data_IF_487533381507
#
_entry.id   IF_487533381507
#
_cell.length_a   1.000
_cell.length_b   1.000
_cell.length_c   1.000
_cell.angle_alpha   90.00
_cell.angle_beta   90.00
_cell.angle_gamma   90.00
#
_symmetry.space_group_name_H-M   'P 1'
#
loop_
_entity.id
_entity.type
_entity.pdbx_description
1 polymer ?
#
# COMPACT_ATOMS: atom_id res chain seq x y z
N UNK A 1 10.41 -9.97 13.20
CA UNK A 1 9.68 -10.33 12.00
C UNK A 1 8.15 -9.71 12.40
N UNK A 2 7.51 -10.35 13.52
CA UNK A 2 6.15 -9.83 13.70
C UNK A 2 6.07 -8.48 13.75
N UNK A 3 6.86 -7.88 14.82
CA UNK A 3 6.96 -6.23 15.18
C UNK A 3 7.21 -5.05 13.81
N UNK A 4 7.89 -5.89 12.99
CA UNK A 4 8.32 -5.54 11.36
C UNK A 4 7.10 -4.80 10.82
N UNK A 5 6.19 -6.63 10.78
CA UNK A 5 5.15 -6.34 9.26
C UNK A 5 3.88 -5.45 10.46
N UNK A 6 3.98 -5.66 11.72
CA UNK A 6 2.26 -4.85 12.62
C UNK A 6 2.75 -3.28 12.62
N UNK A 7 4.26 -3.08 12.73
CA UNK A 7 4.70 -1.58 13.04
C UNK A 7 4.70 -1.03 11.12
N UNK A 8 4.81 -1.76 10.13
CA UNK A 8 4.97 -0.93 9.14
C UNK A 8 2.96 -0.91 8.56
N UNK A 9 2.21 -1.94 9.27
CA UNK A 9 0.81 -2.01 8.98
C UNK A 9 0.40 -0.62 9.62
N UNK A 10 0.83 -0.04 10.76
CA UNK A 10 0.32 0.84 11.54
C UNK A 10 1.22 2.22 10.09
N UNK A 11 1.78 2.04 9.70
CA UNK A 11 2.40 3.26 8.35
C UNK A 11 1.23 3.61 7.74
N UNK A 12 0.96 2.20 7.34
CA UNK A 12 0.14 2.11 6.01
C UNK A 12 -1.51 2.54 6.58
N UNK A 13 -2.02 2.23 7.63
CA UNK A 13 -3.36 2.95 8.54
C UNK A 13 -3.24 4.24 8.40
N UNK A 14 -2.21 5.42 9.07
CA UNK A 14 -2.06 6.41 8.77
C UNK A 14 -2.11 6.80 7.07
N UNK A 15 -1.76 6.49 6.50
CA UNK A 15 -1.50 6.61 5.18
C UNK A 15 -2.77 6.62 4.60
N UNK A 16 -3.17 5.55 4.63
CA UNK A 16 -4.86 5.48 4.02
C UNK A 16 -6.00 5.97 4.23
N UNK A 17 -5.61 6.35 5.88
CA UNK A 17 -6.51 7.22 6.19
C UNK A 17 -6.52 8.52 5.99
N UNK A 18 -5.25 9.27 6.21
CA UNK A 18 -5.09 10.66 5.36
C UNK A 18 -5.69 10.80 3.90
N UNK A 19 -5.41 10.00 3.05
CA UNK A 19 -5.54 9.94 1.80
C UNK A 19 -7.07 9.68 1.29
N UNK A 20 -7.78 9.07 2.27
CA UNK A 20 -9.19 8.71 2.02
C UNK A 20 -10.02 9.52 2.11
N UNK A 21 -11.40 9.41 0.89
CA UNK A 21 -12.46 10.42 0.51
C UNK A 21 -13.24 10.28 2.09
N UNK A 22 -12.64 10.05 3.21
CA UNK A 22 -13.76 10.64 4.21
C UNK A 22 -13.05 10.83 5.41
N UNK A 23 -11.65 11.32 4.84
CA UNK A 23 -10.57 12.15 5.98
C UNK A 23 -11.42 13.73 6.29
N UNK A 24 -10.70 14.02 7.44
CA UNK A 24 -11.39 14.94 8.10
C UNK A 24 -10.68 16.02 8.74
N UNK A 25 -10.26 16.80 9.20
CA UNK A 25 -9.23 17.70 10.07
C UNK A 25 -8.87 16.72 11.63
N UNK A 26 -10.08 16.34 12.14
CA UNK A 26 -9.35 15.02 13.27
C UNK A 26 -8.63 14.18 13.31
N UNK A 27 -9.53 12.98 11.74
CA UNK A 27 -8.58 11.75 11.36
C UNK A 27 -7.19 12.19 10.56
N UNK A 28 -7.59 13.78 9.95
CA UNK A 28 -5.80 13.86 9.28
C UNK A 28 -4.81 14.25 10.70
N UNK A 29 -5.36 15.03 11.72
CA UNK A 29 -4.38 15.47 12.64
C UNK A 29 -4.05 14.21 13.49
N UNK A 30 -4.48 12.85 13.31
CA UNK A 30 -3.97 11.69 14.43
C UNK A 30 -3.35 11.12 13.12
N UNK A 31 -3.92 10.71 11.93
CA UNK A 31 -3.13 10.24 11.01
C UNK A 31 -1.67 10.81 10.74
N UNK A 32 -1.58 11.91 10.22
CA UNK A 32 0.04 12.84 10.44
C UNK A 32 0.52 12.27 11.58
N UNK A 33 0.39 12.27 12.67
CA UNK A 33 0.79 12.40 13.80
C UNK A 33 1.02 10.84 14.07
N UNK A 34 0.53 10.09 13.78
CA UNK A 34 0.84 8.50 13.57
C UNK A 34 1.54 8.10 12.85
N UNK A 35 1.95 8.61 11.40
CA UNK A 35 2.67 8.40 10.88
C UNK A 35 4.17 8.39 11.03
N UNK A 36 4.08 10.21 11.36
CA UNK A 36 5.38 10.86 11.86
C UNK A 36 5.81 10.02 13.07
N UNK A 37 5.63 9.00 13.84
CA UNK A 37 5.80 8.30 15.12
C UNK A 37 5.82 7.19 14.65
N UNK A 38 5.37 6.29 13.65
CA UNK A 38 6.10 5.23 12.93
C UNK A 38 7.35 5.21 12.32
N UNK A 39 7.53 6.89 11.27
CA UNK A 39 8.88 6.83 10.52
C UNK A 39 9.87 7.10 11.55
N UNK A 40 9.68 7.56 12.67
CA UNK A 40 10.86 8.16 13.38
C UNK A 40 11.16 6.41 14.00
N UNK A 41 10.55 6.01 14.90
CA UNK A 41 10.36 5.29 16.14
C UNK A 41 10.27 3.68 15.65
N UNK A 42 9.99 2.97 14.48
CA UNK A 42 9.90 2.06 14.13
C UNK A 42 10.95 1.02 14.08
N UNK A 43 12.19 1.69 13.39
CA UNK A 43 13.20 1.19 13.29
C UNK A 43 13.80 1.27 14.29
N UNK A 44 13.83 1.95 15.03
CA UNK A 44 14.60 1.94 16.88
C UNK A 44 13.90 0.13 17.51
N UNK A 45 12.85 0.65 17.41
CA UNK A 45 11.73 -0.21 18.49
C UNK A 45 11.99 -1.81 17.89
N UNK A 46 12.18 -2.40 16.70
CA UNK A 46 12.86 -3.40 16.38
C UNK A 46 13.78 -3.84 16.40
N UNK A 47 14.97 -2.90 15.69
CA UNK A 47 16.45 -3.29 15.58
C UNK A 47 17.57 -2.59 16.42
N UNK A 48 16.55 -1.79 17.41
CA UNK A 48 17.72 -1.08 18.67
C UNK A 48 17.95 -1.78 19.88
N UNK A 49 19.47 -1.48 20.44
CA UNK A 49 19.72 -2.23 21.16
C UNK A 49 18.53 -2.56 22.48
N UNK A 50 18.59 -3.60 23.45
CA UNK A 50 17.90 -3.37 24.52
C UNK A 50 18.17 -1.96 25.83
N UNK A 51 17.37 -1.33 26.04
CA UNK A 51 17.61 -0.36 26.94
C UNK A 51 16.20 0.95 26.87
N UNK A 52 16.70 1.56 27.37
CA UNK A 52 15.43 3.01 27.66
C UNK A 52 15.20 3.50 25.99
N UNK A 53 16.16 3.60 25.37
CA UNK A 53 15.82 4.39 23.65
C UNK A 53 14.81 3.20 23.04
N UNK A 54 14.67 2.14 22.92
CA UNK A 54 14.49 1.34 22.91
C UNK A 54 12.78 0.93 23.24
N UNK A 55 12.82 1.18 24.52
CA UNK A 55 11.43 1.46 25.56
C UNK A 55 10.97 2.28 25.05
N UNK A 56 11.64 3.38 24.92
CA UNK A 56 10.40 4.72 23.99
C UNK A 56 10.40 4.48 23.38
N UNK A 57 10.90 4.17 22.02
CA UNK A 57 10.46 3.58 20.57
C UNK A 57 9.25 2.92 20.98
N UNK A 58 9.40 1.42 21.50
CA UNK A 58 7.87 0.67 21.43
C UNK A 58 6.87 1.58 21.91
N UNK A 59 7.31 2.63 23.27
CA UNK A 59 5.62 3.09 23.63
C UNK A 59 5.27 3.89 22.65
N UNK A 60 6.10 5.07 21.53
CA UNK A 60 6.04 5.86 20.75
C UNK A 60 5.01 5.02 19.36
N UNK A 61 5.38 3.67 19.06
CA UNK A 61 4.53 2.34 18.66
C UNK A 61 3.54 2.53 18.99
N UNK A 62 2.97 2.02 19.82
CA UNK A 62 1.90 1.61 20.86
C UNK A 62 0.98 3.10 20.56
N UNK A 63 1.15 4.29 20.92
CA UNK A 63 0.34 5.66 20.56
C UNK A 63 0.38 5.68 19.43
N UNK A 64 1.61 5.42 17.92
CA UNK A 64 0.87 5.48 16.96
C UNK A 64 -0.20 4.47 16.24
N UNK A 65 0.19 3.04 16.85
CA UNK A 65 -1.29 2.62 16.77
C UNK A 65 -2.80 2.71 16.64
N UNK A 66 -2.86 3.16 18.15
CA UNK A 66 -3.83 3.49 18.98
C UNK A 66 -4.41 5.20 18.01
N UNK A 67 -3.38 6.09 17.87
CA UNK A 67 -4.01 7.13 16.62
C UNK A 67 -4.14 6.81 15.49
N UNK A 68 -3.52 5.71 14.91
CA UNK A 68 -3.74 5.65 13.53
C UNK A 68 -5.20 4.66 13.19
N UNK A 69 -5.28 3.63 14.43
CA UNK A 69 -6.64 3.13 14.95
C UNK A 69 -7.83 4.36 14.70
N UNK A 70 -7.81 5.14 15.74
CA UNK A 70 -8.91 6.01 15.86
C UNK A 70 -9.16 7.10 14.48
N UNK A 71 -8.02 7.07 13.82
CA UNK A 71 -7.94 7.81 12.37
C UNK A 71 -8.85 6.96 11.41
N UNK A 72 -8.28 5.90 11.14
CA UNK A 72 -9.02 4.69 10.00
C UNK A 72 -10.25 4.49 10.78
N UNK A 73 -10.57 4.57 12.03
CA UNK A 73 -12.00 4.23 12.23
C UNK A 73 -13.22 5.26 11.84
N UNK A 74 -12.17 6.25 11.63
CA UNK A 74 -13.54 7.36 10.85
C UNK A 74 -13.11 7.46 9.35
N UNK A 75 -12.68 7.54 9.22
CA UNK A 75 -11.92 7.86 7.70
C UNK A 75 -11.77 6.55 7.09
N UNK A 76 -11.76 5.28 7.43
CA UNK A 76 -11.97 4.48 6.86
C UNK A 76 -10.02 3.81 6.62
N UNK A 77 -9.96 3.18 5.44
CA UNK A 77 -8.28 2.40 4.73
C UNK A 77 -9.18 2.08 3.06
N UNK A 78 -8.07 1.85 2.43
CA UNK A 78 -8.57 2.10 1.07
C UNK A 78 -7.84 0.34 0.21
N UNK A 79 -7.30 0.67 -1.10
CA UNK A 79 -7.14 -0.37 -1.95
C UNK A 79 -5.75 -1.21 -1.43
N UNK A 80 -5.36 -0.25 -0.73
CA UNK A 80 -3.93 -1.33 0.19
C UNK A 80 -4.81 -2.20 0.63
N UNK A 81 -5.27 -2.17 2.22
CA UNK A 81 -5.69 -2.80 2.99
C UNK A 81 -6.78 -4.01 2.01
N UNK A 82 -7.89 -3.83 1.14
CA UNK A 82 -8.46 -4.21 0.39
C UNK A 82 -7.52 -5.66 -0.33
N UNK A 83 -6.44 -5.19 -1.07
CA UNK A 83 -5.20 -5.73 -1.56
C UNK A 83 -4.78 -6.88 -0.45
N UNK A 84 -4.69 -6.20 0.21
CA UNK A 84 -4.11 -7.07 1.69
C UNK A 84 -4.51 -8.51 2.14
N UNK A 85 -5.90 -7.41 2.23
CA UNK A 85 -6.78 -8.42 2.66
C UNK A 85 -7.02 -10.05 1.83
N UNK A 86 -7.27 -9.95 0.71
CA UNK A 86 -7.28 -11.08 -0.10
C UNK A 86 -5.77 -11.80 -0.27
N UNK A 87 -5.01 -10.86 -0.74
CA UNK A 87 -3.59 -11.99 -0.44
C UNK A 87 -3.20 -12.20 0.23
N UNK A 88 -2.87 -11.62 2.26
CA UNK A 88 -2.59 -12.28 2.87
C UNK A 88 -3.24 -13.68 2.93
N UNK A 89 -4.09 -13.47 2.70
CA UNK A 89 -5.64 -14.61 3.49
C UNK A 89 -5.25 -15.60 2.29
N UNK A 90 -5.00 -15.18 1.03
CA UNK A 90 -4.58 -16.62 -0.17
C UNK A 90 -3.37 -17.18 -0.11
N UNK A 91 -2.75 -16.13 0.12
CA UNK A 91 -1.49 -16.89 -0.17
C UNK A 91 -0.78 -17.00 1.09
N UNK A 92 -0.93 -17.22 2.46
CA UNK A 92 -0.96 -17.18 3.81
C UNK A 92 0.42 -15.99 4.17
N UNK A 93 0.72 -14.99 3.84
CA UNK A 93 1.45 -13.41 3.72
C UNK A 93 0.84 -12.86 5.04
N UNK A 94 1.59 -12.96 6.45
CA UNK A 94 1.19 -11.92 7.20
C UNK A 94 0.63 -10.32 6.64
N UNK A 95 -0.87 -10.00 7.40
CA UNK A 95 -1.37 -9.16 6.72
C UNK A 95 -0.08 -7.63 6.88
N UNK A 96 0.43 -7.36 7.76
CA UNK A 96 1.26 -5.92 7.72
C UNK A 96 2.44 -6.13 6.64
N UNK A 97 2.85 -7.63 6.61
CA UNK A 97 3.61 -7.36 5.56
C UNK A 97 3.33 -7.40 4.21
N UNK A 98 2.22 -7.87 3.81
CA UNK A 98 0.98 -7.81 2.49
C UNK A 98 1.48 -6.53 2.26
N UNK A 99 0.46 -5.12 3.15
CA UNK A 99 0.25 -3.96 3.02
C UNK A 99 2.00 -3.63 2.69
N UNK A 100 3.17 -3.83 3.17
CA UNK A 100 3.90 -3.08 2.93
C UNK A 100 5.06 -3.50 1.58
N UNK A 101 4.51 -4.46 0.94
CA UNK A 101 4.49 -4.72 -0.27
C UNK A 101 3.83 -3.99 -1.62
N UNK A 102 2.78 -3.44 -1.09
CA UNK A 102 1.45 -3.32 -1.88
C UNK A 102 1.22 -1.36 -1.96
N UNK A 103 1.92 -1.05 -0.35
CA UNK A 103 1.70 0.59 0.01
C UNK A 103 2.40 1.42 -1.31
N UNK A 104 3.90 1.12 -1.67
CA UNK A 104 4.18 2.23 -3.04
C UNK A 104 3.39 2.04 -4.01
N UNK A 105 2.84 1.16 -4.34
CA UNK A 105 2.09 0.80 -5.62
C UNK A 105 0.84 1.89 -5.45
N UNK A 106 0.29 1.55 -4.79
CA UNK A 106 -1.08 1.96 -4.31
C UNK A 106 -1.10 3.56 -4.16
N UNK A 107 0.38 4.25 -3.46
CA UNK A 107 0.60 5.26 -3.83
C UNK A 107 0.92 5.79 -4.69
N UNK A 108 1.48 5.60 -6.01
CA UNK A 108 1.58 5.45 -7.40
C UNK A 108 0.43 5.63 -7.71
N UNK A 109 -0.55 4.55 -7.78
CA UNK A 109 -1.79 4.36 -8.05
C UNK A 109 -2.37 6.17 -7.79
N UNK A 110 -2.58 5.72 -7.01
CA UNK A 110 -3.51 6.72 -6.27
C UNK A 110 -3.21 8.31 -6.58
N UNK A 111 -1.83 8.26 -6.33
CA UNK A 111 -0.40 9.55 -6.59
C UNK A 111 -1.12 10.22 -8.03
N UNK A 112 -1.63 9.43 -8.99
CA UNK A 112 -2.02 9.63 -10.27
C UNK A 112 -2.98 10.36 -10.61
N UNK A 113 -3.67 11.27 -11.26
CA UNK A 113 -4.73 11.57 -12.11
C UNK A 113 -5.34 10.82 -12.50
N UNK A 114 -6.47 10.60 -11.96
CA UNK A 114 -6.99 9.83 -13.76
C UNK A 114 -7.92 10.68 -14.34
N UNK A 115 -7.78 9.49 -15.79
CA UNK A 115 -8.22 10.99 -17.00
C UNK A 115 -9.69 11.74 -16.82
N UNK A 116 -10.55 10.13 -16.34
CA UNK A 116 -11.67 11.21 -16.45
C UNK A 116 -12.05 11.22 -14.29
N UNK A 117 -12.46 12.21 -14.16
CA UNK A 117 -12.55 12.45 -12.76
C UNK A 117 -13.98 11.28 -12.19
N UNK A 118 -13.80 10.34 -11.75
CA UNK A 118 -14.92 9.60 -10.59
C UNK A 118 -15.96 10.48 -10.04
N UNK A 119 -17.27 10.16 -11.07
CA UNK A 119 -18.60 10.82 -10.64
C UNK A 119 -19.02 11.28 -9.62
N UNK A 120 -18.23 11.07 -8.33
CA UNK A 120 -19.05 11.52 -7.13
C UNK A 120 -19.31 12.81 -6.77
N UNK A 121 -20.28 13.22 -6.64
CA UNK A 121 -20.03 15.05 -6.63
C UNK A 121 -19.55 15.78 -5.61
N UNK A 122 -18.74 15.00 -4.53
CA UNK A 122 -17.52 14.97 -3.59
C UNK A 122 -16.57 15.39 -4.17
N UNK A 123 -16.13 15.17 -5.56
CA UNK A 123 -14.94 15.19 -6.02
C UNK A 123 -14.61 16.16 -6.93
N UNK A 124 -15.07 17.80 -6.46
CA UNK A 124 -14.98 18.64 -7.67
C UNK A 124 -13.12 18.95 -8.08
N UNK A 125 -12.33 18.28 -7.26
CA UNK A 125 -11.14 18.42 -7.73
C UNK A 125 -10.35 17.06 -6.65
N UNK A 126 -9.09 16.52 -7.69
CA UNK A 126 -8.95 15.23 -6.87
C UNK A 126 -7.61 16.20 -5.84
N UNK A 127 -7.31 15.92 -5.00
CA UNK A 127 -6.55 16.19 -3.92
C UNK A 127 -4.77 14.84 -3.26
N UNK A 128 -5.17 13.70 -3.92
CA UNK A 128 -4.42 12.68 -3.63
C UNK A 128 -2.86 12.47 -3.54
N UNK A 129 -2.63 13.76 -4.63
CA UNK A 129 -1.27 14.18 -5.06
C UNK A 129 -0.62 14.78 -3.91
N UNK A 130 -1.45 15.70 -3.54
CA UNK A 130 -1.24 17.10 -2.95
C UNK A 130 -1.08 16.60 -0.96
N UNK A 131 -2.08 15.61 -1.11
CA UNK A 131 -1.99 15.00 -0.12
C UNK A 131 -0.66 14.01 0.57
N UNK A 132 -0.57 13.04 -0.72
CA UNK A 132 0.55 12.49 -0.88
C UNK A 132 1.92 13.59 -0.41
N UNK A 133 1.78 14.49 -1.29
CA UNK A 133 2.97 15.47 -0.99
C UNK A 133 3.45 15.93 0.31
N UNK A 134 2.08 16.07 1.43
CA UNK A 134 2.01 16.68 2.59
C UNK A 134 2.11 15.81 3.31
N UNK A 135 2.01 14.16 3.19
CA UNK A 135 2.62 12.90 4.22
C UNK A 135 4.11 13.22 3.73
N UNK A 136 5.16 13.50 2.63
CA UNK A 136 6.26 13.37 2.49
C UNK A 136 7.07 14.97 3.32
N UNK A 137 6.64 16.15 3.15
CA UNK A 137 6.81 16.72 4.00
C UNK A 137 6.67 16.72 5.35
N UNK A 138 5.90 15.68 6.16
CA UNK A 138 5.54 15.67 7.37
C UNK A 138 6.48 14.53 8.07
N UNK A 139 7.05 13.70 7.37
CA UNK A 139 7.84 12.63 7.59
C UNK A 139 9.51 13.17 7.15
N UNK A 140 9.59 14.53 6.87
CA UNK A 140 10.79 14.88 6.41
C UNK A 140 11.38 14.35 5.28
N UNK A 141 10.62 13.89 4.22
CA UNK A 141 10.80 13.28 3.17
C UNK A 141 11.05 14.38 2.12
N UNK A 142 11.69 14.28 1.01
CA UNK A 142 11.60 15.29 0.34
C UNK A 142 10.17 15.63 -0.59
N UNK A 143 9.78 16.47 -0.38
CA UNK A 143 8.18 16.44 -0.76
C UNK A 143 8.22 16.78 -2.58
N UNK A 144 9.27 16.95 -3.45
CA UNK A 144 9.65 18.04 -4.67
C UNK A 144 8.70 18.81 -4.95
N UNK A 145 8.80 19.59 -6.23
CA UNK A 145 8.40 20.83 -6.48
C UNK A 145 7.28 20.39 -6.93
N UNK A 146 6.74 19.71 -7.08
CA UNK A 146 5.51 19.21 -7.73
C UNK A 146 4.53 18.29 -6.69
N UNK A 147 3.39 17.84 -6.83
CA UNK A 147 3.09 16.82 -6.14
C UNK A 147 3.35 15.45 -6.79
N UNK A 148 3.53 15.60 -8.08
CA UNK A 148 3.71 14.27 -8.73
C UNK A 148 4.96 13.52 -8.07
N UNK A 149 6.01 14.81 -7.97
CA UNK A 149 7.63 14.19 -7.27
C UNK A 149 7.43 13.98 -5.77
N UNK A 150 6.31 14.86 -5.24
CA UNK A 150 6.18 14.13 -3.87
C UNK A 150 5.95 12.88 -3.43
N UNK A 151 4.64 12.43 -4.68
CA UNK A 151 4.02 11.23 -4.47
C UNK A 151 5.59 10.00 -4.89
N UNK A 152 6.23 10.06 -6.11
CA UNK A 152 7.27 9.29 -6.47
C UNK A 152 8.23 9.39 -5.05
N UNK A 153 8.34 10.18 -4.35
CA UNK A 153 9.71 10.65 -3.58
C UNK A 153 9.00 9.73 -1.97
N UNK A 154 7.67 9.92 -1.94
CA UNK A 154 7.02 9.07 -0.91
C UNK A 154 7.03 7.60 -0.74
N UNK A 155 6.65 7.46 -2.54
CA UNK A 155 6.57 5.84 -2.50
C UNK A 155 7.99 5.17 -2.91
N UNK A 156 9.38 5.99 -3.34
CA UNK A 156 10.49 5.48 -2.80
C UNK A 156 11.20 5.37 -1.28
N UNK A 157 10.48 6.11 -0.94
CA UNK A 157 11.22 6.67 0.41
C UNK A 157 10.35 5.12 1.49
N UNK A 158 8.86 4.84 1.52
CA UNK A 158 8.36 3.55 2.10
C UNK A 158 8.97 2.43 1.68
N UNK A 159 9.42 2.42 0.53
CA UNK A 159 10.25 1.36 0.04
C UNK A 159 11.64 0.92 0.38
N UNK A 160 11.83 1.84 0.52
CA UNK A 160 13.84 2.17 0.73
C UNK A 160 13.82 1.63 2.51
N UNK A 161 12.66 2.53 3.26
CA UNK A 161 12.29 2.36 4.61
C UNK A 161 12.19 0.61 5.08
N UNK A 162 11.37 -0.12 4.02
CA UNK A 162 10.92 -1.63 4.11
C UNK A 162 12.10 -1.90 4.23
N UNK A 163 13.18 -2.11 2.87
CA UNK A 163 14.38 -2.89 2.29
C UNK A 163 15.14 -2.63 3.10
N UNK A 164 15.45 -1.46 3.30
CA UNK A 164 16.83 -0.77 4.04
C UNK A 164 17.31 -0.76 5.87
N UNK A 165 15.91 -0.08 6.27
CA UNK A 165 15.67 0.32 7.63
C UNK A 165 15.30 -1.30 8.13
N UNK A 166 14.18 -1.89 7.73
CA UNK A 166 13.96 -3.17 8.37
C UNK A 166 14.25 -4.32 7.68
N UNK A 167 14.54 -3.85 6.69
CA UNK A 167 15.10 -5.50 6.14
C UNK A 167 14.03 -6.42 5.43
N UNK A 168 12.87 -5.86 5.21
CA UNK A 168 11.87 -6.86 4.96
C UNK A 168 11.87 -7.61 3.50
N UNK A 169 11.09 -8.44 2.96
CA UNK A 169 10.79 -8.71 1.97
C UNK A 169 10.31 -7.99 0.88
N UNK A 170 11.32 -7.87 0.04
CA UNK A 170 10.71 -6.80 -1.62
C UNK A 170 9.58 -7.46 -2.38
N UNK A 171 9.40 -8.81 -2.66
CA UNK A 171 8.24 -9.19 -3.03
C UNK A 171 7.52 -10.23 -2.50
N UNK A 172 6.49 -10.83 -3.40
CA UNK A 172 5.68 -12.11 -2.90
C UNK A 172 6.19 -12.91 -2.95
N UNK A 173 6.92 -13.07 -4.53
CA UNK A 173 8.31 -14.48 -4.80
C UNK A 173 9.32 -14.35 -3.65
N UNK A 174 9.39 -13.08 -3.04
CA UNK A 174 10.65 -13.22 -1.82
C UNK A 174 10.06 -14.13 -0.60
N UNK A 175 8.79 -13.72 -0.32
CA UNK A 175 7.71 -14.28 0.53
C UNK A 175 8.38 -15.93 0.18
N UNK A 176 8.21 -16.40 -0.80
CA UNK A 176 8.03 -17.90 -0.68
C UNK A 176 6.56 -18.26 -1.35
N UNK A 177 5.94 -17.21 -1.93
CA UNK A 177 4.86 -17.59 -2.75
C UNK A 177 4.77 -18.15 -3.95
N UNK A 178 4.27 -19.10 -3.92
CA UNK A 178 4.62 -20.08 -5.40
C UNK A 178 4.05 -19.41 -6.45
N UNK A 179 4.54 -19.29 -8.04
CA UNK A 179 4.51 -18.46 -9.22
C UNK A 179 3.41 -18.82 -9.97
N UNK A 180 3.08 -20.51 -10.36
CA UNK A 180 2.05 -20.80 -10.67
C UNK A 180 0.52 -21.05 -9.94
N UNK A 181 0.63 -21.19 -8.72
CA UNK A 181 -0.16 -20.57 -7.75
C UNK A 181 -1.07 -19.09 -7.77
N UNK A 182 0.06 -18.54 -7.36
CA UNK A 182 -0.09 -16.91 -8.13
C UNK A 182 -1.12 -16.36 -8.61
N UNK A 183 -0.58 -16.90 -9.66
CA UNK A 183 -1.12 -16.71 -11.08
C UNK A 183 -2.33 -17.32 -11.33
N UNK A 184 -2.54 -18.78 -10.42
CA UNK A 184 -3.96 -19.38 -10.87
C UNK A 184 -5.09 -18.32 -9.76
N UNK A 185 -4.58 -17.48 -8.84
CA UNK A 185 -5.74 -16.95 -7.96
C UNK A 185 -5.55 -15.37 -8.81
N UNK A 186 -4.95 -14.80 -9.53
CA UNK A 186 -4.85 -13.37 -9.63
C UNK A 186 -6.35 -13.07 -10.39
N UNK A 187 -6.95 -13.03 -10.84
CA UNK A 187 -8.71 -12.36 -11.19
C UNK A 187 -9.29 -12.61 -9.97
N UNK A 188 -9.22 -13.98 -8.72
CA UNK A 188 -9.81 -13.87 -7.97
C UNK A 188 -9.46 -12.77 -6.93
N UNK A 189 -7.93 -12.15 -6.79
CA UNK A 189 -7.63 -11.17 -6.14
C UNK A 189 -7.60 -9.70 -6.87
N UNK A 190 -8.17 -9.79 -7.75
CA UNK A 190 -8.47 -8.40 -8.96
C UNK A 190 -10.17 -8.18 -7.76
N UNK A 191 -10.84 -9.31 -8.02
CA UNK A 191 -12.43 -9.56 -7.96
C UNK A 191 -12.50 -9.14 -6.29
N UNK A 192 -12.03 -10.06 -5.71
CA UNK A 192 -11.88 -9.74 -3.90
C UNK A 192 -11.25 -8.44 -3.74
N UNK A 193 -10.10 -8.44 -3.83
CA UNK A 193 -10.22 -6.46 -3.56
C UNK A 193 -10.92 -5.87 -4.00
N UNK A 194 -11.56 -5.77 -4.97
CA UNK A 194 -12.36 -4.58 -5.49
C UNK A 194 -14.07 -4.62 -4.58
N UNK A 195 -14.41 -6.15 -4.13
CA UNK A 195 -15.58 -6.28 -3.88
C UNK A 195 -15.37 -5.95 -1.87
N UNK A 196 -13.51 -5.58 -1.37
CA UNK A 196 -13.36 -5.57 -0.26
C UNK A 196 -14.48 -3.81 0.36
N UNK A 197 -14.59 -4.25 1.31
CA UNK A 197 -14.95 -3.11 2.39
C UNK A 197 -14.54 -1.75 2.04
N UNK A 198 -13.13 -2.03 2.44
CA UNK A 198 -12.06 -0.44 2.30
C UNK A 198 -11.91 -0.29 0.65
N UNK A 199 -12.28 -0.51 -0.19
CA UNK A 199 -12.50 -0.29 -1.51
C UNK A 199 -12.58 1.21 -1.68
N UNK A 200 -14.51 1.37 -0.96
CA UNK A 200 -14.86 2.48 -1.47
C UNK A 200 -14.22 3.51 -0.93
N UNK A 201 -13.83 3.56 -0.05
CA UNK A 201 -12.44 4.81 0.90
C UNK A 201 -11.49 5.65 0.32
N UNK A 202 -11.18 4.19 -0.85
CA UNK A 202 -9.58 4.66 -1.38
C UNK A 202 -10.23 6.29 -2.53
N UNK A 203 -9.30 7.40 -2.63
CA UNK A 203 -9.16 8.17 -3.56
C UNK A 203 -9.51 8.25 -4.63
N UNK A 204 -8.59 7.22 -5.27
CA UNK A 204 -9.05 6.71 -6.81
C UNK A 204 -10.40 5.31 -6.62
N UNK A 205 -11.01 5.58 -7.33
CA UNK A 205 -11.70 4.09 -7.60
C UNK A 205 -10.94 3.20 -8.72
N UNK A 206 -10.64 2.17 -7.56
CA UNK A 206 -9.80 1.07 -8.28
C UNK A 206 -10.11 0.36 -8.89
N UNK A 207 -9.33 -0.02 -10.33
CA UNK A 207 -10.24 -0.91 -11.30
C UNK A 207 -9.76 -2.57 -10.95
N UNK A 208 -10.42 -3.14 -11.28
CA UNK A 208 -10.24 -4.77 -11.06
C UNK A 208 -8.64 -5.20 -12.06
N UNK A 209 -8.45 -4.85 -13.01
CA UNK A 209 -7.72 -4.82 -14.01
C UNK A 209 -6.44 -4.12 -13.16
N UNK A 210 -6.19 -2.95 -13.09
CA UNK A 210 -5.67 -2.01 -12.18
C UNK A 210 -4.89 -3.01 -11.04
N UNK A 211 -5.68 -3.13 -9.87
CA UNK A 211 -5.31 -4.30 -9.23
C UNK A 211 -4.83 -5.72 -9.39
N UNK A 212 -4.96 -6.19 -10.51
CA UNK A 212 -4.18 -7.22 -11.16
C UNK A 212 -2.78 -6.82 -11.77
N UNK A 213 -2.41 -5.73 -12.24
CA UNK A 213 -1.37 -5.70 -12.03
C UNK A 213 -0.23 -5.23 -11.22
N UNK A 214 -1.14 -4.54 -10.39
CA UNK A 214 -0.43 -4.12 -9.21
C UNK A 214 0.70 -5.38 -8.18
N UNK A 215 -1.25 -6.52 -8.19
CA UNK A 215 -0.31 -7.68 -7.59
C UNK A 215 0.70 -8.58 -8.44
N UNK A 216 0.90 -8.52 -9.50
CA UNK A 216 1.90 -9.29 -10.45
C UNK A 216 3.20 -8.44 -9.95
N UNK A 217 2.80 -7.05 -10.30
CA UNK A 217 4.31 -5.89 -10.18
C UNK A 217 4.83 -6.64 -8.43
N UNK A 218 3.91 -6.84 -7.54
CA UNK A 218 4.62 -7.03 -5.84
C UNK A 218 4.88 -8.12 -5.86
N UNK A 219 4.56 -9.36 -6.80
CA UNK A 219 4.78 -10.24 -6.93
C UNK A 219 6.22 -10.61 -7.81
N UNK A 220 6.94 -10.19 -8.42
CA UNK A 220 7.80 -9.55 -9.19
C UNK A 220 8.82 -8.69 -8.43
N UNK A 221 8.42 -8.06 -7.80
CA UNK A 221 9.18 -6.41 -7.42
C UNK A 221 9.62 -5.67 -8.63
N UNK A 222 8.40 -5.52 -9.79
CA UNK A 222 8.79 -4.60 -10.88
C UNK A 222 7.99 -3.47 -11.06
N UNK A 223 8.08 -2.81 -11.81
CA UNK A 223 6.67 -1.49 -12.04
C UNK A 223 5.60 -2.06 -12.15
N UNK A 224 4.41 -1.34 -12.10
CA UNK A 224 3.14 -1.37 -12.32
C UNK A 224 2.87 -1.53 -13.72
N UNK A 225 3.24 -1.00 -14.43
CA UNK A 225 3.65 -0.72 -16.12
C UNK A 225 4.15 -2.34 -16.75
N UNK A 226 5.47 -3.17 -15.54
CA UNK A 226 5.62 -3.98 -15.86
C UNK A 226 5.00 -5.69 -15.81
N UNK A 227 4.40 -5.39 -14.60
CA UNK A 227 2.91 -6.02 -13.97
C UNK A 227 2.34 -6.01 -15.15
N UNK A 228 1.64 -5.24 -15.81
CA UNK A 228 0.70 -5.17 -16.46
C UNK A 228 1.21 -5.85 -18.30
N UNK A 229 2.23 -5.37 -18.61
CA UNK A 229 2.72 -6.33 -19.74
C UNK A 229 2.87 -8.07 -19.21
N UNK A 230 3.67 -7.89 -18.63
CA UNK A 230 3.47 -9.85 -17.79
C UNK A 230 2.37 -9.99 -17.94
N UNK A 231 0.59 -9.75 -17.67
CA UNK A 231 -0.31 -10.10 -17.22
C UNK A 231 -1.18 -10.32 -19.19
N UNK A 232 -0.59 -9.28 -20.22
CA UNK A 232 -1.24 -9.57 -21.14
C UNK A 232 -0.55 -10.79 -21.68
N UNK A 233 0.97 -10.71 -21.37
CA UNK A 233 1.91 -11.92 -22.44
C UNK A 233 1.16 -12.98 -22.01
N UNK A 234 0.90 -13.33 -20.49
CA UNK A 234 0.45 -14.59 -20.17
C UNK A 234 -0.82 -14.82 -20.45
N UNK A 235 -1.86 -14.16 -20.90
CA UNK A 235 -3.35 -14.20 -21.42
C UNK A 235 -3.30 -14.45 -22.46
N UNK A 236 -2.01 -14.25 -23.57
CA UNK A 236 -2.14 -14.14 -24.90
C UNK A 236 -1.96 -15.68 -25.34
N UNK A 237 -0.78 -15.83 -24.47
CA UNK A 237 -0.07 -17.50 -24.44
C UNK A 237 -1.32 -18.57 -24.28
N UNK A 238 -2.36 -18.32 -23.11
CA UNK A 238 -3.27 -19.17 -22.57
C UNK A 238 -4.35 -19.30 -23.77
N UNK A 239 -4.71 -17.95 -24.57
CA UNK A 239 -5.50 -18.23 -25.32
C UNK A 239 -4.99 -18.55 -26.79
N UNK A 240 -3.74 -18.91 -26.91
CA UNK A 240 -2.73 -19.85 -28.57
C UNK A 240 -3.18 -20.89 -27.69
N UNK A 241 -2.25 -21.63 -26.73
CA UNK A 241 -2.55 -22.98 -26.17
C UNK A 241 -4.12 -24.08 -25.73
N UNK A 242 -5.54 -22.96 -25.49
CA UNK A 242 -6.41 -23.22 -25.93
C UNK A 242 -7.08 -23.33 -27.14
N UNK A 243 -6.71 -22.29 -28.18
CA UNK A 243 -6.97 -22.31 -29.52
C UNK A 243 -6.49 -23.86 -30.08
N UNK A 244 -5.25 -24.04 -29.83
CA UNK A 244 -4.39 -25.61 -30.70
C UNK A 244 -4.74 -26.38 -29.77
N UNK A 245 -5.75 -26.83 -28.87
CA UNK A 245 -6.20 -28.23 -28.31
C UNK A 245 -7.66 -28.52 -29.27
N UNK A 246 -8.28 -27.42 -29.83
CA UNK A 246 -9.49 -27.70 -30.60
C UNK A 246 -9.09 -27.91 -31.70
N UNK A 247 -8.52 -28.01 -31.91
CA UNK A 247 -7.92 -28.32 -33.67
C UNK A 247 -7.51 -29.77 -33.92
#
# INVERSE_FOLDING_TARGET
KATQASGYDVLTHAVEAYVSVYANDFTDGMALHAAKLVWDNLAESVNGEPGEEKTRAQEKMHNAATMAGMAFGSAFLGMCHGMAHTIGALCHVAHGRTNSLLLPYVIRYNGSVPEEPTSWPKYNKYVAPERYQEIAKNLGVNPGKTPEEGVENLAKAVEDYRDNKLGMNKSFQECGVDEDYYWSIIDQIGMRAYEDQCAPANPRIPQIEDMKDIAIAAYYGVSQEEGHKLRIERQGEAATEEASERV
#
